data_IF_509816582322
#
_entry.id   IF_509816582322
#
_cell.length_a   1.000
_cell.length_b   1.000
_cell.length_c   1.000
_cell.angle_alpha   90.00
_cell.angle_beta   90.00
_cell.angle_gamma   90.00
#
_symmetry.space_group_name_H-M   'P 1'
#
loop_
_entity.id
_entity.type
_entity.pdbx_description
1 polymer ?
#
# COMPACT_ATOMS: atom_id res chain seq x y z
N UNK A 1 36.21 5.10 7.48
CA UNK A 1 35.59 6.73 7.48
C UNK A 1 35.95 7.63 6.79
N UNK A 2 36.73 8.07 7.45
CA UNK A 2 38.08 9.31 7.52
C UNK A 2 39.13 9.15 6.50
N UNK A 3 39.82 7.71 6.21
CA UNK A 3 40.93 6.99 5.34
C UNK A 3 40.27 6.92 3.85
N UNK A 4 38.77 6.34 3.75
CA UNK A 4 38.46 5.90 2.57
C UNK A 4 37.43 7.11 1.81
N UNK A 5 36.46 7.31 2.52
CA UNK A 5 35.40 8.08 2.28
C UNK A 5 35.33 9.33 2.16
N UNK A 6 35.41 9.81 3.22
CA UNK A 6 35.65 11.58 3.56
C UNK A 6 36.77 12.19 2.65
N UNK A 7 38.23 11.70 2.39
CA UNK A 7 39.04 11.92 2.15
C UNK A 7 38.56 12.10 0.19
N UNK A 8 38.08 11.19 -0.28
CA UNK A 8 37.81 11.32 -1.69
C UNK A 8 36.49 12.53 -1.77
N UNK A 9 35.17 12.36 -0.88
CA UNK A 9 34.85 13.76 -0.67
C UNK A 9 34.94 14.80 -0.43
N UNK A 10 36.14 15.15 0.13
CA UNK A 10 37.16 16.00 0.03
C UNK A 10 38.06 17.08 -0.71
N UNK A 11 37.76 16.02 -1.75
CA UNK A 11 38.75 16.43 -3.57
C UNK A 11 37.11 17.38 -3.53
N UNK A 12 38.00 18.55 -3.86
CA UNK A 12 37.32 20.24 -4.18
C UNK A 12 36.49 19.46 -5.72
N UNK A 13 36.75 19.08 -6.63
CA UNK A 13 35.96 18.97 -7.68
C UNK A 13 34.77 17.86 -7.46
N UNK A 14 35.20 16.74 -7.02
CA UNK A 14 33.87 16.02 -6.68
C UNK A 14 33.18 16.38 -5.58
N UNK A 15 33.21 17.22 -4.65
CA UNK A 15 32.71 18.22 -3.37
C UNK A 15 31.56 18.20 -4.15
N UNK A 16 32.36 19.90 -4.61
CA UNK A 16 31.42 20.53 -5.23
C UNK A 16 30.32 20.43 -6.38
N UNK A 17 30.74 19.05 -7.39
CA UNK A 17 29.80 18.34 -8.10
C UNK A 17 28.53 17.82 -7.40
N UNK A 18 29.14 16.84 -6.24
CA UNK A 18 27.76 16.16 -5.38
C UNK A 18 27.00 17.71 -4.81
N UNK A 19 27.77 18.49 -4.21
CA UNK A 19 26.61 19.85 -3.64
C UNK A 19 25.97 20.33 -4.24
N UNK A 20 26.34 20.45 -5.85
CA UNK A 20 25.50 21.13 -6.80
C UNK A 20 24.24 20.15 -7.53
N UNK A 21 24.59 18.53 -7.41
CA UNK A 21 23.87 17.94 -8.21
C UNK A 21 22.62 18.31 -7.69
N UNK A 22 21.28 17.78 -7.90
CA UNK A 22 20.03 17.62 -7.34
C UNK A 22 19.55 16.10 -7.44
N UNK A 23 20.53 15.28 -7.75
CA UNK A 23 20.60 13.82 -7.50
C UNK A 23 20.17 13.65 -5.96
N UNK A 24 19.75 12.42 -5.65
CA UNK A 24 19.48 11.89 -4.17
C UNK A 24 21.04 11.57 -3.84
N UNK A 25 20.77 11.72 -2.55
CA UNK A 25 22.33 11.17 -2.17
C UNK A 25 22.23 10.01 -0.83
N UNK A 26 22.38 9.19 -1.53
CA UNK A 26 21.77 7.84 -0.71
C UNK A 26 23.44 7.29 0.08
N UNK A 27 23.64 8.02 1.18
CA UNK A 27 25.09 6.79 2.19
C UNK A 27 24.41 5.47 2.35
N UNK A 28 25.52 4.30 1.96
CA UNK A 28 25.29 3.08 2.04
C UNK A 28 26.52 2.92 3.39
N UNK A 29 25.76 2.84 4.94
CA UNK A 29 26.36 2.64 5.97
C UNK A 29 27.76 1.62 6.10
N UNK A 30 28.54 2.06 6.94
CA UNK A 30 28.99 1.12 7.32
C UNK A 30 28.74 -0.66 8.05
N UNK A 31 28.66 -1.63 7.84
CA UNK A 31 28.34 -2.77 8.50
C UNK A 31 29.07 -2.93 9.75
N UNK A 32 30.89 -2.55 10.00
CA UNK A 32 31.05 -2.69 11.21
C UNK A 32 31.90 -1.05 11.32
N UNK A 33 32.14 -1.25 12.65
CA UNK A 33 33.28 0.17 13.27
C UNK A 33 34.62 -0.66 12.32
N UNK A 34 35.03 0.90 12.45
CA UNK A 34 36.86 0.86 12.12
C UNK A 34 37.78 1.01 12.93
N UNK A 35 38.51 0.32 13.18
CA UNK A 35 39.59 0.85 14.29
C UNK A 35 40.32 1.64 14.13
N UNK A 36 39.89 2.46 15.07
CA UNK A 36 41.05 4.11 15.20
C UNK A 36 40.54 5.09 13.78
N UNK A 37 39.45 4.41 13.47
CA UNK A 37 38.88 5.39 12.91
C UNK A 37 37.33 6.18 13.13
N UNK A 38 36.43 5.08 13.45
CA UNK A 38 34.89 4.96 13.65
C UNK A 38 34.44 4.25 15.02
N UNK A 39 35.63 3.91 16.50
CA UNK A 39 35.10 3.61 17.12
C UNK A 39 33.98 4.01 17.80
N UNK A 40 32.92 3.51 17.97
CA UNK A 40 31.58 3.64 18.98
C UNK A 40 31.06 4.53 18.06
N UNK A 41 31.07 4.46 16.76
CA UNK A 41 30.00 5.16 16.28
C UNK A 41 29.18 4.62 15.80
N UNK A 42 28.00 5.50 15.83
CA UNK A 42 26.67 4.88 15.28
C UNK A 42 26.59 5.44 14.07
N UNK A 43 25.57 4.80 13.18
CA UNK A 43 24.74 5.24 12.13
C UNK A 43 24.61 6.79 12.10
N UNK A 44 24.44 7.40 13.33
CA UNK A 44 23.96 8.71 13.60
C UNK A 44 25.16 9.53 13.34
N UNK A 45 26.94 9.16 13.93
CA UNK A 45 27.89 9.68 13.99
C UNK A 45 28.42 9.12 12.85
N UNK A 46 28.22 8.45 11.63
CA UNK A 46 28.69 8.42 10.05
C UNK A 46 27.71 10.03 9.60
N UNK A 47 26.89 9.69 9.91
CA UNK A 47 25.68 10.32 9.10
C UNK A 47 26.66 12.04 9.09
N UNK A 48 26.89 12.85 10.91
CA UNK A 48 26.70 13.70 11.23
C UNK A 48 28.24 13.98 10.54
N UNK A 49 28.84 13.49 10.55
CA UNK A 49 30.91 13.21 10.47
C UNK A 49 30.39 13.91 8.86
N UNK A 50 29.81 12.93 7.88
CA UNK A 50 30.02 13.34 6.27
C UNK A 50 29.52 14.55 6.29
N UNK A 51 28.28 15.16 6.69
CA UNK A 51 27.65 16.49 6.78
C UNK A 51 28.31 17.64 6.92
N UNK A 52 29.23 17.12 8.17
CA UNK A 52 30.15 18.29 8.68
C UNK A 52 31.05 18.49 7.77
N UNK A 53 31.83 17.55 7.51
CA UNK A 53 32.68 17.70 6.39
C UNK A 53 32.93 18.06 4.65
N UNK A 54 31.94 17.38 4.36
CA UNK A 54 31.68 17.59 3.36
C UNK A 54 30.88 18.54 2.64
N UNK A 55 30.05 19.47 3.70
CA UNK A 55 28.83 19.91 3.62
C UNK A 55 27.91 20.46 2.67
N UNK A 56 27.26 18.82 2.47
CA UNK A 56 26.43 18.45 2.06
C UNK A 56 25.05 17.97 2.70
N UNK A 57 24.01 17.76 2.77
CA UNK A 57 22.96 16.92 3.36
C UNK A 57 22.60 15.65 2.29
N UNK A 58 22.49 14.48 3.39
CA UNK A 58 22.04 13.56 2.58
C UNK A 58 20.57 13.15 2.77
N UNK A 59 19.78 12.85 1.66
CA UNK A 59 19.18 12.54 1.55
C UNK A 59 18.51 11.21 1.92
N UNK A 60 19.00 10.06 2.19
CA UNK A 60 18.99 8.92 2.47
C UNK A 60 19.80 7.87 2.93
N UNK A 61 19.36 7.55 4.27
CA UNK A 61 21.25 6.36 4.78
C UNK A 61 20.43 5.07 4.89
N UNK A 62 20.94 3.76 4.10
CA UNK A 62 20.98 2.33 4.32
C UNK A 62 21.67 1.98 5.17
N UNK A 63 21.38 1.45 6.80
CA UNK A 63 21.65 0.58 7.09
C UNK A 63 21.71 -0.52 7.84
N UNK A 64 22.20 -1.49 7.82
CA UNK A 64 22.05 -2.85 8.55
C UNK A 64 21.28 -3.23 9.44
N UNK A 65 20.59 -3.95 9.65
CA UNK A 65 19.73 -4.20 11.13
C UNK A 65 20.30 -5.08 12.17
N UNK A 66 21.95 -5.59 11.47
CA UNK A 66 22.65 -6.45 12.27
C UNK A 66 21.75 -8.59 12.03
N UNK A 67 20.73 -8.44 11.60
CA UNK A 67 20.15 -9.55 11.74
C UNK A 67 20.92 -10.46 10.46
N UNK A 68 21.03 -12.21 10.73
CA UNK A 68 22.26 -12.82 9.86
C UNK A 68 23.59 -13.03 9.69
N UNK A 69 24.06 -12.12 10.73
CA UNK A 69 25.65 -12.68 10.97
C UNK A 69 25.27 -13.62 12.72
N UNK A 70 25.85 -14.13 12.52
CA UNK A 70 26.45 -15.58 13.54
C UNK A 70 27.49 -15.04 14.29
N UNK A 71 26.92 -15.03 15.94
CA UNK A 71 27.75 -14.33 16.79
C UNK A 71 29.11 -14.58 16.92
N UNK A 72 29.93 -15.83 16.92
CA UNK A 72 30.76 -16.80 16.54
C UNK A 72 31.83 -15.93 15.54
N UNK A 73 31.15 -14.92 14.29
CA UNK A 73 31.69 -13.89 13.69
C UNK A 73 31.58 -12.79 14.34
N UNK A 74 30.77 -12.44 15.05
CA UNK A 74 30.95 -10.81 15.88
C UNK A 74 31.72 -10.84 16.73
N UNK A 75 31.79 -11.97 18.03
CA UNK A 75 32.80 -12.12 18.64
C UNK A 75 34.39 -11.55 18.39
N UNK A 76 34.61 -12.33 16.83
CA UNK A 76 35.88 -12.69 16.24
C UNK A 76 36.09 -10.86 16.08
N UNK A 77 35.36 -10.01 15.23
CA UNK A 77 35.02 -9.04 15.25
C UNK A 77 35.29 -8.01 16.42
N UNK A 78 34.58 -8.34 17.41
CA UNK A 78 34.72 -8.02 19.03
C UNK A 78 36.52 -7.53 19.50
N UNK A 79 36.88 -9.09 19.41
CA UNK A 79 38.26 -9.32 19.42
C UNK A 79 39.20 -8.44 18.76
N UNK A 80 38.95 -8.06 17.61
CA UNK A 80 40.14 -7.17 16.78
C UNK A 80 38.97 -5.36 16.88
N UNK A 81 38.76 -5.43 18.18
CA UNK A 81 37.96 -4.03 18.45
C UNK A 81 37.09 -3.44 17.61
N UNK A 82 36.55 -3.91 16.32
CA UNK A 82 35.42 -3.77 15.60
C UNK A 82 34.24 -4.04 16.13
N UNK A 83 33.41 -3.45 16.05
CA UNK A 83 31.19 -4.09 16.23
C UNK A 83 30.62 -3.28 15.00
N UNK A 84 29.19 -3.75 15.42
CA UNK A 84 29.10 -3.66 14.58
C UNK A 84 28.16 -2.31 14.39
N UNK A 85 27.90 -1.50 13.97
CA UNK A 85 27.64 -0.48 13.18
C UNK A 85 26.21 -0.71 13.92
N UNK A 86 25.96 0.01 14.99
CA UNK A 86 24.16 0.03 15.29
C UNK A 86 23.28 0.94 14.94
N UNK A 87 22.28 1.42 14.61
CA UNK A 87 21.00 2.47 14.14
C UNK A 87 20.86 2.54 15.70
N UNK A 88 21.66 3.60 16.80
CA UNK A 88 21.65 4.16 17.61
C UNK A 88 20.55 5.49 17.37
N UNK A 89 19.23 5.62 18.18
CA UNK A 89 18.39 6.97 17.78
C UNK A 89 19.25 7.93 18.41
N UNK A 90 19.45 8.86 17.97
CA UNK A 90 19.55 10.66 18.32
C UNK A 90 18.25 10.44 18.70
N UNK A 91 17.60 10.64 19.84
CA UNK A 91 16.96 11.88 20.75
C UNK A 91 17.29 12.91 21.27
N UNK A 92 17.11 13.65 19.82
CA UNK A 92 17.89 14.71 20.29
C UNK A 92 16.30 15.68 20.38
N UNK A 93 16.49 16.87 21.15
CA UNK A 93 15.19 17.06 21.61
C UNK A 93 14.42 18.28 20.16
N UNK A 94 15.19 18.16 19.30
CA UNK A 94 14.71 18.79 17.85
C UNK A 94 15.15 18.21 16.63
N UNK A 95 15.44 17.02 16.49
CA UNK A 95 15.37 15.59 15.34
C UNK A 95 14.07 15.02 15.12
N UNK A 96 13.04 15.44 14.75
CA UNK A 96 11.76 15.16 14.63
C UNK A 96 11.62 13.51 13.87
N UNK A 97 12.06 12.38 14.98
CA UNK A 97 11.55 11.14 14.66
C UNK A 97 9.95 11.34 14.10
N UNK A 98 9.41 10.97 13.41
CA UNK A 98 8.17 11.57 12.07
C UNK A 98 7.87 9.85 12.86
N UNK A 99 7.11 9.21 13.63
CA UNK A 99 5.72 8.16 13.97
C UNK A 99 4.96 8.63 13.06
N UNK A 100 4.84 8.50 11.70
CA UNK A 100 3.46 8.36 11.50
C UNK A 100 2.86 7.20 11.92
N UNK A 101 1.83 7.68 12.84
CA UNK A 101 1.22 6.75 13.86
C UNK A 101 0.63 5.87 12.79
N UNK A 102 0.52 5.58 11.73
CA UNK A 102 -0.39 4.28 11.14
C UNK A 102 0.52 3.80 9.63
N UNK A 103 1.77 3.93 9.41
CA UNK A 103 2.68 2.74 8.47
C UNK A 103 3.80 1.69 9.29
N UNK A 104 3.86 0.99 9.01
CA UNK A 104 4.38 -0.13 9.44
C UNK A 104 6.18 -0.56 9.38
N UNK A 105 6.27 0.99 9.06
CA UNK A 105 7.89 1.93 8.51
C UNK A 105 8.08 2.86 9.54
N UNK A 106 8.68 2.14 10.52
CA UNK A 106 9.30 3.75 11.27
C UNK A 106 10.49 3.99 10.25
N UNK A 107 9.90 5.54 9.92
CA UNK A 107 11.10 6.57 9.47
C UNK A 107 12.13 6.96 10.18
N UNK A 108 12.90 6.34 10.72
CA UNK A 108 14.13 7.11 11.40
C UNK A 108 14.84 8.40 10.71
N UNK A 109 14.42 9.39 11.16
CA UNK A 109 15.00 10.61 10.41
C UNK A 109 16.24 11.13 11.38
N UNK A 110 17.71 11.34 10.93
CA UNK A 110 18.77 11.28 11.58
C UNK A 110 19.61 12.10 11.03
N UNK A 111 19.76 13.10 11.15
CA UNK A 111 20.46 14.90 10.84
C UNK A 111 19.67 15.14 9.46
N UNK A 112 18.42 15.02 9.39
CA UNK A 112 17.88 15.66 8.33
C UNK A 112 17.43 14.26 6.81
N UNK A 113 18.39 13.37 7.20
CA UNK A 113 18.48 12.12 6.88
C UNK A 113 17.58 10.49 6.94
N UNK A 114 16.69 9.99 5.85
CA UNK A 114 15.92 9.30 5.88
C UNK A 114 16.75 7.96 6.40
N UNK A 115 16.39 7.36 7.23
CA UNK A 115 17.37 6.21 7.63
C UNK A 115 16.30 4.68 7.15
N UNK A 116 16.60 4.70 6.60
CA UNK A 116 15.94 2.74 6.12
C UNK A 116 17.02 1.59 6.73
N UNK A 117 16.48 0.82 7.52
CA UNK A 117 17.24 -0.39 8.21
C UNK A 117 16.90 -1.86 7.42
N UNK A 118 17.24 -2.45 6.89
CA UNK A 118 17.36 -3.97 6.00
C UNK A 118 18.38 -4.79 6.42
N UNK A 119 18.26 -5.71 6.37
CA UNK A 119 19.35 -6.89 5.89
C UNK A 119 19.92 -6.91 5.26
N UNK A 120 21.21 -6.13 5.06
CA UNK A 120 21.88 -5.80 4.00
C UNK A 120 23.53 -6.92 4.07
N UNK A 121 23.88 -7.45 5.33
CA UNK A 121 24.94 -8.27 5.03
C UNK A 121 25.01 -9.26 4.77
N UNK A 122 25.91 -10.03 4.36
CA UNK A 122 26.04 -11.54 4.33
C UNK A 122 27.75 -11.87 4.98
N UNK A 123 27.92 -13.23 5.42
CA UNK A 123 29.17 -13.94 5.41
C UNK A 123 30.00 -14.27 4.01
N UNK A 124 30.69 -13.89 4.13
CA UNK A 124 31.41 -14.65 2.68
C UNK A 124 33.22 -15.19 3.53
N UNK A 125 33.30 -16.49 3.41
CA UNK A 125 34.78 -16.63 3.06
C UNK A 125 35.45 -15.79 2.05
N UNK A 126 36.52 -15.28 2.50
CA UNK A 126 37.60 -14.57 1.98
C UNK A 126 39.43 -14.65 2.14
N UNK A 127 40.09 -14.98 1.35
CA UNK A 127 41.77 -15.10 1.45
C UNK A 127 42.05 -14.05 1.63
N UNK A 128 42.91 -13.33 2.46
CA UNK A 128 43.96 -12.56 2.87
C UNK A 128 44.43 -12.56 1.25
N UNK A 129 44.80 -11.78 0.50
CA UNK A 129 45.47 -11.51 -0.53
C UNK A 129 47.35 -12.04 -0.38
N UNK A 130 48.23 -11.31 0.84
CA UNK A 130 49.32 -10.78 1.27
C UNK A 130 49.39 -12.13 2.40
N UNK A 131 48.54 -12.33 3.77
CA UNK A 131 49.13 -13.63 4.14
C UNK A 131 48.23 -15.15 4.29
N UNK A 132 47.65 -15.05 2.95
CA UNK A 132 47.22 -16.53 2.77
C UNK A 132 46.09 -16.86 3.43
N UNK A 133 45.72 -16.50 4.68
CA UNK A 133 44.38 -16.99 5.64
C UNK A 133 43.56 -16.77 5.19
N UNK A 134 42.56 -17.99 5.40
CA UNK A 134 41.00 -17.51 4.59
C UNK A 134 40.38 -16.86 6.23
N UNK A 135 39.76 -16.16 6.29
CA UNK A 135 38.76 -15.51 7.41
C UNK A 135 37.70 -15.46 6.32
N UNK A 136 36.51 -15.52 7.10
CA UNK A 136 34.86 -14.95 7.29
C UNK A 136 34.63 -13.19 7.10
N UNK A 137 34.41 -12.66 6.33
CA UNK A 137 34.28 -11.62 6.42
C UNK A 137 32.38 -11.23 6.43
N UNK A 138 32.73 -10.00 7.10
CA UNK A 138 31.53 -9.60 6.94
C UNK A 138 31.30 -8.29 5.76
N UNK A 139 30.39 -8.82 4.61
CA UNK A 139 30.26 -7.66 3.48
C UNK A 139 28.61 -7.27 3.31
N UNK A 140 28.87 -6.62 2.38
CA UNK A 140 26.99 -6.17 2.21
C UNK A 140 27.06 -6.81 1.05
N UNK A 141 26.09 -8.04 0.92
CA UNK A 141 25.20 -8.63 -0.12
C UNK A 141 24.68 -7.45 -0.81
N UNK A 142 25.29 -7.97 -2.14
CA UNK A 142 25.03 -7.29 -3.38
C UNK A 142 23.65 -7.22 -3.94
N UNK A 143 22.89 -8.52 -4.02
CA UNK A 143 21.24 -8.55 -4.31
C UNK A 143 20.41 -7.46 -2.93
N UNK A 144 20.74 -7.66 -1.47
CA UNK A 144 20.04 -7.55 -0.94
C UNK A 144 20.34 -5.83 -0.91
N UNK A 145 21.55 -4.98 -0.47
CA UNK A 145 21.38 -3.80 -1.27
C UNK A 145 20.99 -3.41 -2.41
N UNK A 146 20.81 -4.42 -3.59
CA UNK A 146 20.48 -3.91 -4.60
C UNK A 146 18.81 -3.58 -4.78
N UNK A 147 18.24 -4.92 -3.77
CA UNK A 147 16.82 -4.70 -3.71
C UNK A 147 16.12 -3.51 -2.79
N UNK A 148 17.43 -3.12 -1.61
CA UNK A 148 17.32 -1.94 -0.94
C UNK A 148 17.10 -0.80 -1.32
N UNK A 149 18.08 -0.42 -2.46
CA UNK A 149 18.08 0.45 -3.35
C UNK A 149 16.83 0.95 -4.23
N UNK A 150 16.84 -0.39 -5.04
CA UNK A 150 15.44 -0.18 -5.60
C UNK A 150 14.33 0.23 -5.14
N UNK A 151 13.86 -0.67 -3.92
CA UNK A 151 12.93 -0.20 -3.04
C UNK A 151 12.80 1.45 -2.50
N UNK A 152 13.78 1.86 -2.28
CA UNK A 152 13.93 3.20 -1.79
C UNK A 152 13.50 3.69 -2.61
N UNK A 153 14.07 3.91 -3.93
CA UNK A 153 14.09 4.17 -5.50
C UNK A 153 12.82 4.54 -5.99
N UNK A 154 12.15 3.23 -5.41
CA UNK A 154 10.85 3.63 -6.02
C UNK A 154 9.90 4.08 -5.17
N UNK A 155 9.93 4.07 -3.85
CA UNK A 155 9.01 4.85 -2.68
C UNK A 155 9.37 6.24 -2.93
N UNK A 156 10.10 6.91 -3.23
CA UNK A 156 10.56 8.26 -3.43
C UNK A 156 9.88 8.61 -4.83
N UNK A 157 9.80 7.94 -5.89
CA UNK A 157 9.31 8.24 -7.21
C UNK A 157 7.71 8.15 -7.04
N UNK A 158 7.16 6.92 -5.74
CA UNK A 158 6.05 6.80 -5.60
C UNK A 158 4.94 7.96 -4.84
N UNK A 159 6.26 8.78 -4.30
CA UNK A 159 5.70 10.20 -2.96
C UNK A 159 5.90 11.43 -3.87
N UNK A 160 6.44 11.40 -5.14
CA UNK A 160 6.34 12.16 -5.83
C UNK A 160 5.03 12.56 -6.87
N UNK A 161 4.14 11.73 -6.34
CA UNK A 161 3.19 11.64 -7.06
C UNK A 161 1.93 11.46 -6.09
N UNK A 162 2.70 11.68 -5.00
CA UNK A 162 1.54 11.34 -3.75
C UNK A 162 0.78 10.32 -3.17
N UNK A 163 1.07 9.34 -3.46
CA UNK A 163 1.22 7.68 -3.42
C UNK A 163 2.09 7.34 -2.44
N UNK A 164 1.01 6.54 -1.47
CA UNK A 164 2.50 5.42 -0.36
C UNK A 164 2.41 4.23 -0.85
N UNK A 165 4.32 3.72 -0.37
CA UNK A 165 3.43 2.23 -0.70
C UNK A 165 2.79 1.30 -0.17
N UNK A 166 2.74 1.29 1.22
CA UNK A 166 2.36 1.26 2.50
C UNK A 166 0.99 1.21 2.23
N UNK A 167 0.18 1.61 1.09
CA UNK A 167 -1.62 1.46 0.61
C UNK A 167 -1.54 0.28 -0.05
N UNK A 168 -0.34 -0.19 -1.09
CA UNK A 168 -0.53 -1.48 -1.38
C UNK A 168 -0.82 -2.89 -0.56
N UNK A 169 -1.70 -3.70 -0.36
CA UNK A 169 -1.96 -4.62 0.33
C UNK A 169 -1.71 -5.75 -0.56
N UNK A 170 -1.85 -6.96 0.12
CA UNK A 170 -1.90 -8.32 -0.51
C UNK A 170 -2.68 -8.33 -1.65
N UNK A 171 -4.36 -8.24 -1.06
CA UNK A 171 -4.99 -8.28 -2.14
C UNK A 171 -5.74 -7.20 -2.87
N UNK A 172 -5.32 -5.96 -2.44
CA UNK A 172 -5.93 -4.49 -2.77
C UNK A 172 -5.22 -3.61 -2.51
N UNK A 173 -5.67 -2.13 -2.51
CA UNK A 173 -5.47 -0.90 -1.99
C UNK A 173 -5.89 -0.34 -0.64
N UNK A 174 -5.65 -0.21 0.38
CA UNK A 174 -6.13 0.30 0.99
C UNK A 174 -5.11 1.44 1.97
N UNK A 175 -6.03 2.52 2.75
CA UNK A 175 -5.21 3.42 3.51
C UNK A 175 -6.21 4.45 4.33
N UNK A 176 -6.07 5.04 5.21
CA UNK A 176 -6.39 6.48 5.84
C UNK A 176 -6.77 7.21 4.82
N UNK A 177 -7.90 7.85 4.78
CA UNK A 177 -7.69 9.06 4.24
C UNK A 177 -7.96 10.33 4.35
N UNK A 178 -7.21 11.03 3.61
CA UNK A 178 -6.15 12.13 4.07
C UNK A 178 -5.28 12.12 4.13
N UNK A 179 -4.71 11.06 4.60
CA UNK A 179 -2.88 10.37 5.07
C UNK A 179 -2.29 9.96 4.50
N UNK A 180 -3.29 8.35 3.38
CA UNK A 180 -2.62 7.71 3.13
C UNK A 180 -3.57 7.78 1.45
N UNK A 181 -4.37 7.76 1.53
CA UNK A 181 -5.52 8.24 0.43
C UNK A 181 -5.88 9.47 0.28
N UNK A 182 -4.99 10.18 -0.83
CA UNK A 182 -5.42 11.88 -1.41
C UNK A 182 -6.08 11.42 -2.70
N UNK A 183 -7.17 12.75 -2.76
CA UNK A 183 -7.68 12.63 -4.66
C UNK A 183 -6.52 12.37 -5.54
N UNK A 184 -4.94 12.54 -5.02
CA UNK A 184 -4.04 13.23 -6.31
C UNK A 184 -3.91 11.93 -6.17
N UNK A 185 -3.44 11.20 -5.40
CA UNK A 185 -2.92 9.58 -5.23
C UNK A 185 -4.48 8.62 -5.94
N UNK A 186 -5.26 8.75 -6.03
CA UNK A 186 -6.88 8.45 -6.66
C UNK A 186 -6.55 8.74 -7.86
N UNK A 187 -6.28 9.86 -8.48
CA UNK A 187 -5.96 9.82 -9.60
C UNK A 187 -5.00 9.08 -10.31
N UNK A 188 -3.55 9.05 -9.59
CA UNK A 188 -2.39 8.79 -10.54
C UNK A 188 -2.75 6.93 -9.81
N UNK A 189 -4.13 6.56 -9.22
CA UNK A 189 -4.03 4.81 -9.31
C UNK A 189 -4.93 4.69 -10.33
N UNK A 190 -6.06 5.28 -10.63
CA UNK A 190 -6.67 5.34 -11.77
C UNK A 190 -5.79 5.17 -13.18
N UNK A 191 -4.64 6.12 -13.19
CA UNK A 191 -3.86 6.17 -14.49
C UNK A 191 -3.11 5.07 -14.19
N UNK A 192 -2.67 4.88 -13.39
CA UNK A 192 -1.85 3.64 -13.46
C UNK A 192 -2.72 2.33 -13.92
N UNK A 193 -3.80 2.26 -13.29
CA UNK A 193 -4.73 1.11 -13.62
C UNK A 193 -5.41 0.89 -15.04
N UNK A 194 -5.95 2.21 -15.60
CA UNK A 194 -5.95 2.32 -17.02
C UNK A 194 -4.85 2.18 -17.89
N UNK A 195 -3.65 2.70 -17.35
CA UNK A 195 -2.12 2.12 -18.23
C UNK A 195 -2.29 0.28 -18.03
N UNK A 196 -2.52 -0.12 -16.93
CA UNK A 196 -2.31 -1.42 -16.54
C UNK A 196 -3.39 -2.65 -17.92
N UNK A 197 -4.87 -1.85 -17.51
CA UNK A 197 -5.89 -2.42 -18.50
C UNK A 197 -5.15 -3.05 -20.38
N UNK A 198 -5.10 -1.54 -20.51
CA UNK A 198 -4.73 -1.22 -21.77
C UNK A 198 -3.51 -2.27 -22.03
N UNK A 199 -2.30 -2.21 -21.55
CA UNK A 199 -0.76 -3.07 -21.77
C UNK A 199 -1.26 -4.75 -22.03
N UNK A 200 -2.05 -5.10 -20.38
CA UNK A 200 -2.74 -6.62 -20.63
C UNK A 200 -3.22 -7.20 -21.57
N UNK A 201 -4.88 -5.69 -21.80
CA UNK A 201 -5.77 -6.17 -22.76
C UNK A 201 -5.88 -6.15 -23.94
N UNK A 202 -5.13 -4.79 -24.54
CA UNK A 202 -4.59 -4.17 -25.60
C UNK A 202 -6.71 -3.28 -26.33
N UNK A 203 -7.56 -3.16 -24.68
CA UNK A 203 -8.33 -2.46 -24.70
C UNK A 203 -8.82 -1.63 -23.30
N UNK A 204 -9.55 -0.95 -23.34
CA UNK A 204 -10.03 0.54 -22.25
C UNK A 204 -11.12 0.75 -22.00
N UNK A 205 -12.04 -0.53 -21.91
CA UNK A 205 -13.22 0.00 -21.11
C UNK A 205 -13.00 -0.56 -19.82
N UNK A 206 -13.42 0.41 -18.49
CA UNK A 206 -13.41 0.27 -17.41
C UNK A 206 -14.70 0.35 -16.79
N UNK A 207 -15.21 -1.08 -16.49
CA UNK A 207 -16.41 -0.39 -14.93
C UNK A 207 -15.59 0.03 -13.75
N UNK A 208 -16.46 0.93 -13.32
CA UNK A 208 -16.46 1.80 -11.64
C UNK A 208 -17.66 1.91 -11.12
N UNK A 209 -17.33 1.51 -9.28
CA UNK A 209 -18.33 1.88 -8.57
C UNK A 209 -17.87 2.16 -7.26
N UNK A 210 -19.03 2.53 -6.43
CA UNK A 210 -18.61 3.03 -4.87
C UNK A 210 -19.36 2.25 -3.81
N UNK A 211 -18.58 2.03 -2.61
CA UNK A 211 -19.82 1.77 -1.74
C UNK A 211 -20.46 3.27 -0.53
N UNK A 212 -21.13 2.93 0.28
CA UNK A 212 -21.55 3.78 1.35
C UNK A 212 -20.76 4.98 2.18
N UNK A 213 -19.58 4.70 1.93
CA UNK A 213 -18.51 5.67 2.86
C UNK A 213 -18.48 6.93 2.30
N UNK A 214 -18.80 7.84 3.33
CA UNK A 214 -19.05 9.60 3.18
C UNK A 214 -17.70 10.00 2.05
N UNK A 215 -16.18 9.33 2.03
CA UNK A 215 -15.14 9.52 1.21
C UNK A 215 -15.44 8.74 0.13
N UNK A 216 -16.21 8.39 -0.34
CA UNK A 216 -16.16 7.13 -1.53
C UNK A 216 -16.65 8.01 -2.51
N UNK A 217 -17.29 9.16 -3.13
CA UNK A 217 -17.94 10.02 -3.62
C UNK A 217 -16.71 10.67 -4.20
N UNK A 218 -15.72 11.61 -3.15
CA UNK A 218 -15.07 12.09 -3.96
C UNK A 218 -13.65 11.07 -4.49
N UNK A 219 -13.33 10.18 -3.51
CA UNK A 219 -12.20 9.53 -4.23
C UNK A 219 -12.71 8.57 -5.66
N UNK A 220 -13.93 8.16 -5.73
CA UNK A 220 -14.26 7.85 -6.99
C UNK A 220 -13.99 8.44 -8.07
N UNK A 221 -14.77 10.43 -8.10
CA UNK A 221 -14.33 10.86 -9.31
C UNK A 221 -13.12 11.44 -9.22
N UNK A 222 -11.96 10.92 -8.20
CA UNK A 222 -10.38 11.31 -8.82
C UNK A 222 -9.96 9.94 -9.21
N UNK A 223 -10.62 8.51 -8.94
CA UNK A 223 -10.27 7.84 -9.54
C UNK A 223 -10.88 7.69 -11.33
N UNK A 224 -12.10 7.95 -11.14
CA UNK A 224 -12.25 8.33 -13.18
C UNK A 224 -11.46 9.31 -13.39
N UNK A 225 -10.85 10.31 -12.92
CA UNK A 225 -9.83 11.36 -13.46
C UNK A 225 -9.12 10.38 -14.61
N UNK A 226 -8.40 9.65 -13.55
CA UNK A 226 -6.74 9.47 -13.78
C UNK A 226 -7.50 8.32 -14.76
N UNK A 227 -8.56 7.41 -14.49
CA UNK A 227 -8.71 6.49 -16.03
C UNK A 227 -8.80 6.96 -17.08
N UNK A 228 -9.53 8.42 -17.29
CA UNK A 228 -9.85 9.14 -18.41
C UNK A 228 -8.65 9.93 -19.06
N UNK A 229 -7.75 10.40 -18.41
CA UNK A 229 -6.59 11.01 -18.48
C UNK A 229 -5.59 9.90 -19.27
N UNK A 230 -5.94 8.29 -18.84
CA UNK A 230 -4.92 7.45 -19.37
C UNK A 230 -5.45 6.78 -20.62
N UNK A 231 -6.81 7.39 -21.34
CA UNK A 231 -7.49 6.87 -22.43
C UNK A 231 -8.95 6.13 -22.29
N UNK A 232 -9.19 5.59 -21.08
CA UNK A 232 -10.03 4.47 -20.72
C UNK A 232 -11.57 5.47 -20.83
N UNK A 233 -12.57 4.60 -21.43
CA UNK A 233 -14.13 4.51 -21.66
C UNK A 233 -14.36 4.22 -20.54
N UNK A 234 -14.58 5.22 -19.42
CA UNK A 234 -15.12 4.31 -18.52
C UNK A 234 -16.95 4.29 -18.13
N UNK A 235 -17.09 3.38 -17.41
CA UNK A 235 -18.59 3.11 -17.32
C UNK A 235 -18.47 3.52 -15.67
N UNK A 236 -19.40 4.49 -15.38
CA UNK A 236 -20.15 4.50 -14.24
C UNK A 236 -21.13 3.74 -13.64
N UNK A 237 -21.13 2.82 -13.02
CA UNK A 237 -21.93 2.42 -11.39
C UNK A 237 -22.81 3.01 -10.83
N UNK A 238 -22.25 4.31 -10.45
CA UNK A 238 -22.68 5.05 -9.03
C UNK A 238 -22.33 3.97 -7.91
N UNK A 239 -23.01 3.93 -6.79
CA UNK A 239 -23.13 3.62 -5.65
C UNK A 239 -23.47 2.11 -5.71
N UNK A 240 -23.07 1.22 -5.49
CA UNK A 240 -23.08 -0.17 -5.27
C UNK A 240 -22.19 -1.28 -4.92
N UNK A 241 -22.67 -2.30 -4.47
CA UNK A 241 -21.78 -3.31 -4.10
C UNK A 241 -20.74 -4.09 -4.85
N UNK A 242 -19.66 -4.00 -4.24
CA UNK A 242 -18.67 -4.79 -4.88
C UNK A 242 -19.05 -6.11 -6.04
N UNK A 243 -20.01 -6.60 -5.94
CA UNK A 243 -20.12 -7.88 -6.42
C UNK A 243 -21.06 -7.34 -7.45
N UNK A 244 -21.34 -6.25 -7.82
CA UNK A 244 -22.33 -5.66 -8.98
C UNK A 244 -20.92 -4.97 -9.98
N UNK A 245 -20.00 -4.56 -9.37
CA UNK A 245 -19.41 -3.86 -9.79
C UNK A 245 -18.44 -5.41 -10.85
N UNK A 246 -18.26 -6.48 -10.29
CA UNK A 246 -17.53 -7.64 -10.43
C UNK A 246 -18.96 -8.87 -11.54
N UNK A 247 -19.87 -8.06 -11.77
CA UNK A 247 -21.14 -8.59 -12.09
C UNK A 247 -20.91 -8.14 -13.85
N UNK A 248 -20.12 -6.42 -13.95
CA UNK A 248 -20.71 -5.48 -14.65
C UNK A 248 -19.71 -5.91 -15.60
N UNK A 249 -18.42 -6.79 -15.04
CA UNK A 249 -17.20 -7.27 -16.15
C UNK A 249 -17.71 -8.08 -17.55
N UNK A 250 -18.67 -9.32 -16.95
CA UNK A 250 -19.45 -10.09 -17.51
C UNK A 250 -20.86 -9.72 -18.64
N UNK A 251 -21.59 -8.85 -18.21
CA UNK A 251 -22.56 -8.42 -18.23
C UNK A 251 -21.99 -7.03 -19.55
N UNK A 252 -21.52 -6.13 -18.89
CA UNK A 252 -21.26 -5.13 -20.11
C UNK A 252 -20.14 -5.14 -20.75
N UNK A 253 -19.21 -6.49 -21.08
CA UNK A 253 -18.26 -7.25 -21.58
C UNK A 253 -16.87 -5.56 -21.57
N UNK A 254 -16.53 -5.31 -20.16
CA UNK A 254 -15.49 -4.53 -19.64
C UNK A 254 -14.36 -5.12 -19.63
N UNK A 255 -13.31 -4.09 -20.00
CA UNK A 255 -11.72 -5.07 -19.78
C UNK A 255 -10.90 -4.86 -18.18
N UNK A 256 -11.66 -4.30 -17.40
CA UNK A 256 -11.41 -3.77 -16.14
C UNK A 256 -12.17 -3.28 -15.36
N UNK A 257 -12.11 -3.68 -13.97
CA UNK A 257 -13.49 -2.93 -13.20
C UNK A 257 -12.65 -2.61 -11.48
N UNK A 258 -12.89 -1.83 -11.23
CA UNK A 258 -13.14 -0.77 -10.00
C UNK A 258 -13.95 -0.32 -9.11
N UNK A 259 -13.60 -1.10 -7.42
CA UNK A 259 -14.70 -0.98 -6.84
C UNK A 259 -13.54 -0.02 -6.21
N UNK A 260 -13.90 1.18 -5.66
CA UNK A 260 -14.07 2.04 -4.34
C UNK A 260 -14.61 1.96 -3.48
N UNK A 261 -13.36 1.24 -2.11
CA UNK A 261 -13.86 0.46 -0.62
C UNK A 261 -13.17 -0.17 0.05
N UNK A 262 -13.40 0.28 1.08
CA UNK A 262 -12.38 -0.25 2.05
C UNK A 262 -13.29 -1.85 2.93
N UNK A 263 -14.17 -2.31 2.79
CA UNK A 263 -14.80 -2.87 2.79
C UNK A 263 -15.12 -3.22 3.98
N UNK A 264 -14.98 -4.23 5.53
CA UNK A 264 -15.46 -3.71 6.55
C UNK A 264 -14.60 -3.00 7.77
N UNK A 265 -13.41 -2.49 6.93
CA UNK A 265 -12.51 -1.40 7.75
C UNK A 265 -13.39 -0.34 8.36
N UNK A 266 -13.09 0.02 9.76
CA UNK A 266 -13.43 1.22 10.00
C UNK A 266 -13.86 2.85 8.88
N UNK A 267 -14.79 3.77 9.13
CA UNK A 267 -14.96 4.97 8.44
C UNK A 267 -13.98 5.25 7.69
N UNK A 268 -12.86 6.37 8.38
CA UNK A 268 -11.48 6.62 8.00
C UNK A 268 -10.75 6.06 6.93
N UNK A 269 -10.98 4.96 6.60
CA UNK A 269 -10.35 4.04 5.48
C UNK A 269 -10.88 3.89 4.34
N UNK A 270 -10.33 3.82 3.55
CA UNK A 270 -10.43 3.65 1.94
C UNK A 270 -10.17 2.89 1.15
N UNK A 271 -10.77 2.57 -0.20
CA UNK A 271 -9.48 1.54 -0.94
C UNK A 271 -9.73 1.73 -2.42
N UNK A 272 -8.88 0.57 -3.11
CA UNK A 272 -9.29 0.21 -4.65
C UNK A 272 -9.48 -1.45 -4.55
N UNK A 273 -10.59 -1.73 -4.72
CA UNK A 273 -10.63 -3.23 -5.64
C UNK A 273 -9.89 -3.15 -6.82
N UNK A 274 -9.29 -4.00 -7.24
CA UNK A 274 -8.82 -4.04 -8.95
C UNK A 274 -9.34 -5.25 -9.77
N UNK A 275 -9.80 -5.08 -10.74
CA UNK A 275 -9.88 -6.55 -11.65
C UNK A 275 -9.55 -6.50 -12.93
N UNK A 276 -9.60 -7.39 -13.68
CA UNK A 276 -9.35 -7.31 -15.34
C UNK A 276 -10.08 -8.68 -15.37
N UNK A 277 -10.63 -8.32 -16.82
CA UNK A 277 -11.59 -9.75 -16.76
C UNK A 277 -12.21 -10.15 -15.60
N UNK A 278 -12.52 -11.25 -15.56
CA UNK A 278 -12.72 -12.18 -13.79
C UNK A 278 -12.00 -11.72 -12.86
N UNK A 279 -10.64 -11.65 -13.10
CA UNK A 279 -9.01 -11.77 -12.36
C UNK A 279 -9.01 -10.91 -11.20
N UNK A 280 -9.05 -11.16 -9.64
CA UNK A 280 -8.60 -9.51 -9.44
C UNK A 280 -7.36 -9.81 -9.05
N UNK A 281 -6.69 -8.28 -9.07
CA UNK A 281 -5.18 -8.02 -9.25
C UNK A 281 -4.95 -8.19 -7.83
N UNK A 282 -4.38 -8.83 -7.32
CA UNK A 282 -3.58 -9.42 -5.98
C UNK A 282 -1.94 -9.56 -6.02
N UNK A 283 -0.92 -9.53 -4.83
CA UNK A 283 0.21 -9.89 -5.00
C UNK A 283 0.93 -9.24 -6.17
N UNK A 284 1.77 -10.21 -7.16
CA UNK A 284 2.53 -9.92 -8.34
C UNK A 284 1.90 -8.51 -9.21
N UNK A 285 0.94 -9.05 -9.21
CA UNK A 285 -0.03 -8.28 -10.32
C UNK A 285 -0.44 -6.84 -9.92
N UNK A 286 -0.48 -6.79 -8.61
CA UNK A 286 -0.83 -5.41 -8.08
C UNK A 286 0.48 -4.91 -8.07
N UNK A 287 1.77 -5.34 -7.76
CA UNK A 287 2.73 -4.72 -7.78
C UNK A 287 3.39 -3.91 -8.96
N UNK A 288 2.70 -4.77 -9.92
CA UNK A 288 2.57 -3.78 -11.63
C UNK A 288 2.36 -2.90 -11.38
N UNK A 289 0.96 -2.66 -10.73
CA UNK A 289 0.87 -1.19 -11.04
C UNK A 289 1.31 -0.50 -10.32
N UNK A 290 2.07 -0.95 -8.97
CA UNK A 290 2.64 0.03 -8.30
C UNK A 290 4.23 0.75 -8.62
N UNK A 291 4.94 -0.45 -9.77
CA UNK A 291 5.89 0.05 -10.53
C UNK A 291 5.48 0.54 -11.65
N UNK A 292 4.33 0.59 -12.84
CA UNK A 292 3.96 1.58 -13.05
C UNK A 292 3.89 3.01 -12.81
N UNK A 293 3.32 3.13 -11.64
CA UNK A 293 3.64 4.66 -10.47
C UNK A 293 5.20 5.11 -10.70
N UNK A 294 5.99 4.13 -9.96
CA UNK A 294 7.18 4.60 -9.79
C UNK A 294 8.07 4.76 -11.14
N UNK A 295 7.71 4.22 -12.22
CA UNK A 295 8.17 4.39 -13.33
C UNK A 295 8.00 5.47 -13.91
N UNK A 296 6.89 6.53 -13.70
CA UNK A 296 5.88 7.15 -14.48
C UNK A 296 5.57 7.05 -15.89
N UNK A 297 5.30 5.38 -15.79
CA UNK A 297 5.22 5.22 -17.15
C UNK A 297 3.91 4.51 -17.72
N UNK A 298 2.89 5.86 -17.30
CA UNK A 298 1.56 6.17 -17.86
C UNK A 298 1.32 6.03 -19.41
N UNK A 299 0.00 5.04 -19.78
CA UNK A 299 -0.22 5.80 -20.89
C UNK A 299 -1.13 7.26 -20.77
N UNK A 300 -0.83 8.01 -21.66
CA UNK A 300 -1.73 9.29 -22.12
C UNK A 300 -2.81 8.99 -22.81
N UNK A 301 -4.46 9.84 -22.84
CA UNK A 301 -5.11 9.61 -24.13
C UNK A 301 -6.48 10.50 -23.46
N UNK A 302 -7.42 10.76 -24.75
CA UNK A 302 -8.59 11.34 -24.12
C UNK A 302 -9.85 10.34 -23.83
N UNK A 303 -10.38 9.85 -22.77
CA UNK A 303 -11.26 9.02 -22.48
C UNK A 303 -12.66 9.67 -22.38
N UNK A 304 -13.59 9.06 -21.84
CA UNK A 304 -14.88 9.39 -21.43
C UNK A 304 -15.56 8.71 -20.70
N UNK A 305 -17.21 8.92 -20.39
CA UNK A 305 -17.37 8.53 -19.18
C UNK A 305 -19.30 8.66 -19.44
N UNK A 306 -19.59 7.46 -18.87
CA UNK A 306 -21.05 7.06 -19.67
C UNK A 306 -21.52 6.44 -17.99
N UNK A 307 -22.60 6.46 -17.95
CA UNK A 307 -23.34 6.12 -16.85
C UNK A 307 -24.09 4.48 -17.26
N UNK A 308 -24.26 3.64 -16.74
CA UNK A 308 -24.83 2.54 -17.05
C UNK A 308 -25.35 1.78 -15.85
N UNK A 309 -26.75 1.07 -15.32
CA UNK A 309 -27.79 0.38 -13.97
C UNK A 309 -27.11 -0.97 -14.49
N UNK A 310 -26.26 -1.29 -13.61
CA UNK A 310 -26.30 -2.88 -13.38
C UNK A 310 -27.06 -3.75 -12.59
N UNK A 311 -27.56 -2.72 -11.32
CA UNK A 311 -28.83 -3.34 -10.08
C UNK A 311 -29.82 -3.76 -10.64
N UNK A 312 -30.63 -3.32 -11.56
CA UNK A 312 -31.90 -4.06 -12.32
C UNK A 312 -31.37 -5.25 -13.18
N UNK A 313 -30.19 -5.46 -13.78
CA UNK A 313 -29.70 -6.58 -14.45
C UNK A 313 -29.53 -7.88 -13.87
N UNK A 314 -28.63 -7.81 -12.64
CA UNK A 314 -28.12 -8.58 -11.55
C UNK A 314 -29.70 -9.05 -10.87
N UNK A 315 -30.61 -8.38 -10.30
CA UNK A 315 -31.68 -8.65 -9.91
C UNK A 315 -32.42 -9.80 -10.87
N UNK A 316 -33.11 -9.35 -11.90
CA UNK A 316 -33.51 -9.92 -13.01
C UNK A 316 -32.68 -11.61 -13.07
N UNK A 317 -31.35 -11.57 -12.94
CA UNK A 317 -30.15 -12.97 -12.95
C UNK A 317 -30.52 -13.73 -12.03
N UNK A 318 -30.64 -13.07 -10.73
CA UNK A 318 -30.67 -13.74 -9.35
C UNK A 318 -32.30 -14.70 -9.50
N UNK A 319 -33.43 -13.36 -9.96
CA UNK A 319 -34.87 -14.10 -10.14
C UNK A 319 -35.41 -15.86 -10.89
N UNK A 320 -33.97 -15.50 -12.42
CA UNK A 320 -34.04 -16.87 -12.96
C UNK A 320 -33.98 -17.69 -12.22
N UNK A 321 -33.01 -17.48 -11.40
CA UNK A 321 -32.00 -18.78 -11.17
C UNK A 321 -32.23 -19.04 -9.46
N UNK A 322 -32.99 -18.54 -8.59
CA UNK A 322 -33.61 -18.60 -7.78
C UNK A 322 -35.06 -19.28 -7.19
N UNK A 323 -35.47 -19.91 -7.18
CA UNK A 323 -36.80 -20.53 -6.67
C UNK A 323 -37.03 -20.45 -5.39
N UNK A 324 -37.90 -20.22 -4.33
CA UNK A 324 -38.18 -20.81 -3.20
C UNK A 324 -39.66 -22.14 -2.91
N UNK A 325 -39.04 -22.79 -2.84
CA UNK A 325 -40.21 -23.80 -2.29
C UNK A 325 -41.08 -23.00 -1.34
N UNK A 326 -41.23 -22.43 -0.57
CA UNK A 326 -42.41 -21.86 0.20
C UNK A 326 -41.62 -20.00 0.46
N UNK A 327 -42.13 -19.00 0.89
CA UNK A 327 -41.90 -17.99 1.49
C UNK A 327 -41.29 -17.98 2.44
N UNK A 328 -40.27 -17.36 3.24
CA UNK A 328 -39.26 -17.06 4.33
C UNK A 328 -39.86 -15.85 4.74
N UNK A 329 -39.35 -15.61 6.16
CA UNK A 329 -39.82 -14.29 6.68
C UNK A 329 -38.33 -14.38 7.18
N UNK A 330 -37.55 -13.46 6.59
CA UNK A 330 -36.20 -12.84 7.09
C UNK A 330 -35.71 -11.38 7.38
N UNK A 331 -34.58 -11.53 8.72
CA UNK A 331 -34.56 -10.72 9.23
C UNK A 331 -32.97 -10.50 8.05
N UNK A 332 -32.32 -8.88 7.31
CA UNK A 332 -31.22 -8.90 6.93
C UNK A 332 -30.68 -7.40 8.06
N UNK A 333 -29.57 -7.36 8.10
CA UNK A 333 -28.74 -6.38 8.51
C UNK A 333 -27.77 -6.00 7.71
N UNK A 334 -27.75 -5.14 7.28
CA UNK A 334 -26.82 -4.50 6.28
C UNK A 334 -25.96 -3.27 7.42
N UNK A 335 -25.18 -3.12 8.17
CA UNK A 335 -24.84 -2.52 9.04
C UNK A 335 -24.50 -0.83 8.66
N UNK A 336 -25.21 -0.61 7.96
CA UNK A 336 -25.34 0.81 6.81
C UNK A 336 -24.70 0.81 5.88
N UNK A 337 -24.14 -0.40 5.71
CA UNK A 337 -23.49 -0.85 4.43
C UNK A 337 -24.24 -0.73 3.14
N UNK A 338 -23.32 -0.38 2.17
CA UNK A 338 -24.22 -0.90 0.06
C UNK A 338 -24.79 -1.78 0.19
N UNK A 339 -24.90 -2.80 0.40
CA UNK A 339 -25.58 -3.93 0.37
C UNK A 339 -26.90 -4.01 0.11
N UNK A 340 -27.57 -2.78 1.54
CA UNK A 340 -28.60 -2.93 2.18
C UNK A 340 -29.95 -2.88 1.42
N UNK A 341 -30.12 -1.84 0.32
CA UNK A 341 -31.24 -1.49 -0.75
C UNK A 341 -31.06 -2.78 -1.52
N UNK A 342 -30.06 -3.49 -2.03
CA UNK A 342 -30.23 -4.47 -2.76
C UNK A 342 -31.03 -5.69 -2.25
N UNK A 343 -30.18 -6.08 -1.22
CA UNK A 343 -30.59 -7.21 -0.56
C UNK A 343 -32.03 -7.36 0.00
N UNK A 344 -32.72 -6.16 0.71
CA UNK A 344 -33.86 -5.83 0.74
C UNK A 344 -34.60 -6.25 -0.61
N UNK A 345 -34.27 -5.46 -1.57
CA UNK A 345 -35.48 -5.35 -3.09
C UNK A 345 -35.09 -7.11 -3.73
N UNK A 346 -33.79 -7.96 -3.45
CA UNK A 346 -33.78 -9.09 -3.69
C UNK A 346 -35.03 -10.05 -2.75
N UNK A 347 -34.85 -10.21 -1.94
CA UNK A 347 -35.26 -11.08 -0.62
C UNK A 347 -36.87 -10.37 -0.77
N UNK A 348 -37.51 -9.41 -1.18
CA UNK A 348 -38.82 -8.99 -1.83
C UNK A 348 -39.47 -9.71 -3.13
N UNK A 349 -38.21 -9.75 -3.95
CA UNK A 349 -38.79 -10.11 -5.38
C UNK A 349 -39.15 -11.85 -5.31
N UNK A 350 -37.98 -12.66 -4.51
CA UNK A 350 -38.21 -13.87 -4.19
C UNK A 350 -39.62 -14.17 -3.51
N UNK A 351 -40.31 -13.40 -3.29
CA UNK A 351 -41.37 -13.28 -2.11
C UNK A 351 -41.09 -13.71 -0.59
N UNK A 352 -40.52 -13.56 -0.29
CA UNK A 352 -40.15 -13.62 0.83
C UNK A 352 -40.41 -12.19 1.84
N UNK A 353 -40.90 -12.56 3.77
CA UNK A 353 -41.12 -11.13 3.95
C UNK A 353 -40.09 -10.93 4.30
N UNK A 354 -40.02 -9.85 4.81
CA UNK A 354 -38.43 -8.97 5.02
C UNK A 354 -38.45 -7.79 5.88
N UNK A 355 -37.43 -8.48 7.69
CA UNK A 355 -37.79 -7.32 8.33
C UNK A 355 -35.84 -6.36 7.86
N UNK A 356 -35.81 -5.59 7.52
CA UNK A 356 -34.62 -4.77 7.54
C UNK A 356 -34.43 -4.27 8.76
N UNK A 357 -32.75 -3.97 9.03
CA UNK A 357 -31.69 -3.60 9.91
C UNK A 357 -30.88 -3.38 9.14
N UNK A 358 -30.65 -1.81 9.59
CA UNK A 358 -29.50 -0.54 9.36
C UNK A 358 -28.93 -0.81 7.78
N UNK A 359 -30.74 -1.25 6.65
CA UNK A 359 -30.52 -1.47 5.35
C UNK A 359 -30.17 0.42 4.74
N UNK A 360 -30.81 1.27 5.53
CA UNK A 360 -30.32 2.43 4.97
C UNK A 360 -28.44 2.75 4.64
N UNK A 361 -27.98 2.86 3.63
CA UNK A 361 -26.63 3.51 3.79
C UNK A 361 -26.40 4.80 4.16
N UNK A 362 -25.56 4.22 5.05
CA UNK A 362 -24.79 5.40 5.91
C UNK A 362 -23.33 5.47 6.21
N UNK A 363 -22.60 6.30 5.55
CA UNK A 363 -21.15 5.66 5.93
C UNK A 363 -20.54 6.10 7.00
N UNK A 364 -21.20 7.05 7.77
CA UNK A 364 -20.70 7.00 9.44
C UNK A 364 -21.12 5.69 10.19
N UNK A 365 -21.39 4.92 9.71
CA UNK A 365 -22.04 3.44 10.55
C UNK A 365 -22.31 3.41 11.60
N UNK A 366 -23.47 4.52 12.12
CA UNK A 366 -23.87 4.84 13.57
C UNK A 366 -24.39 3.44 14.09
N UNK A 367 -24.46 2.49 13.95
CA UNK A 367 -25.36 1.18 15.10
C UNK A 367 -24.20 0.62 15.53
N UNK A 368 -23.51 -0.38 14.11
CA UNK A 368 -22.10 -1.00 14.39
C UNK A 368 -21.73 -0.96 13.13
N UNK A 369 -19.81 -1.51 13.55
CA UNK A 369 -19.35 -1.79 12.27
C UNK A 369 -19.94 -2.78 11.23
N UNK A 370 -19.85 -2.71 10.13
CA UNK A 370 -20.55 -3.58 8.94
C UNK A 370 -19.62 -4.95 9.00
N UNK A 371 -18.94 -5.28 9.93
CA UNK A 371 -18.01 -6.23 9.78
C UNK A 371 -18.86 -7.99 10.72
N UNK A 372 -19.53 -8.55 9.93
CA UNK A 372 -20.01 -9.71 10.32
C UNK A 372 -19.45 -10.79 10.73
N UNK A 373 -17.85 -10.52 10.51
CA UNK A 373 -17.25 -11.69 11.25
C UNK A 373 -17.06 -11.97 12.57
N UNK A 374 -17.38 -10.50 13.17
CA UNK A 374 -17.56 -10.43 14.70
C UNK A 374 -18.74 -10.97 15.76
N UNK A 375 -18.83 -11.69 16.50
CA UNK A 375 -19.76 -11.77 16.76
C UNK A 375 -20.93 -10.60 17.44
N UNK A 376 -20.07 -10.14 18.17
CA UNK A 376 -20.79 -8.86 18.82
C UNK A 376 -21.53 -7.94 17.41
N UNK A 377 -21.12 -7.55 16.49
CA UNK A 377 -22.16 -6.89 15.52
C UNK A 377 -23.36 -7.59 14.98
N UNK A 378 -23.42 -8.90 15.75
CA UNK A 378 -24.59 -10.13 14.87
C UNK A 378 -25.96 -9.80 16.22
N UNK A 379 -25.44 -8.74 17.70
CA UNK A 379 -26.21 -9.14 18.47
C UNK A 379 -27.95 -8.52 18.07
N UNK A 380 -28.14 -7.43 17.55
CA UNK A 380 -29.28 -6.77 16.79
C UNK A 380 -29.82 -8.18 16.06
N UNK A 381 -29.39 -8.43 15.11
CA UNK A 381 -29.80 -9.45 13.85
C UNK A 381 -30.64 -10.43 15.22
N UNK A 382 -29.43 -11.04 16.09
CA UNK A 382 -29.82 -12.51 16.95
C UNK A 382 -31.11 -12.01 17.38
N UNK A 383 -31.20 -10.99 18.00
CA UNK A 383 -32.20 -10.38 18.81
C UNK A 383 -33.68 -10.10 18.11
N UNK A 384 -33.35 -9.60 17.17
CA UNK A 384 -34.73 -9.64 16.23
C UNK A 384 -35.61 -10.80 15.22
N UNK A 385 -34.37 -11.78 15.08
CA UNK A 385 -34.35 -12.79 14.85
C UNK A 385 -35.61 -13.39 15.69
N UNK A 386 -35.65 -13.50 16.67
CA UNK A 386 -36.04 -14.24 17.97
C UNK A 386 -37.08 -13.49 18.18
N UNK A 387 -37.18 -12.02 18.83
CA UNK A 387 -38.05 -11.22 18.63
C UNK A 387 -39.36 -11.47 17.83
N UNK A 388 -38.95 -11.38 16.14
CA UNK A 388 -40.11 -11.74 15.06
C UNK A 388 -40.67 -13.22 14.67
N UNK A 389 -40.08 -13.89 15.01
CA UNK A 389 -40.13 -15.88 14.91
C UNK A 389 -39.64 -15.70 13.09
N UNK A 390 -38.40 -14.69 12.89
CA UNK A 390 -37.86 -15.28 11.57
C UNK A 390 -37.47 -16.84 11.28
N UNK A 391 -37.51 -17.25 9.76
CA UNK A 391 -36.72 -18.10 9.49
C UNK A 391 -35.23 -18.44 9.76
N UNK A 392 -34.79 -17.15 9.50
CA UNK A 392 -33.41 -16.85 9.09
C UNK A 392 -33.07 -15.85 9.50
N UNK A 393 -31.62 -15.10 9.74
CA UNK A 393 -31.19 -13.70 9.81
C UNK A 393 -29.73 -13.94 9.07
N UNK A 394 -29.95 -12.55 8.09
CA UNK A 394 -28.29 -12.92 7.45
C UNK A 394 -27.96 -11.29 7.64
N UNK A 395 -26.63 -11.32 8.00
CA UNK A 395 -26.06 -9.95 8.03
C UNK A 395 -24.79 -9.74 6.53
N UNK A 396 -25.16 -8.76 6.38
CA UNK A 396 -23.76 -8.40 4.85
C UNK A 396 -22.76 -7.62 4.91
#
# INVERSE_FOLDING_TARGET
>A
LFTNLIPALLIKEINETIRESSARKIFVCNLMTQPNQTDGYSVADHVQAIQTHCGFRLDYVLANKGNGISEDVLERYRSETARLVEPEWVVTDESQVVLFAHTPQQLTMIEGAIVVEDNLANERLETDERSGERKIMVRHDPARLSAAILQLLQDYALRQLSVRRAIFREYDVRGVVGVDLTAGAMETMGRAFGTYVQRRTGRRRVAIGYDARVTSRSLHKATIKGLVSSGCEVIDLGQVPTPLVSFAVNHLFVDGAVQVTASHNPAEFNGLKLQVGTDPLAGEELQHVERLIAHRAFTTGKGWVTEADVVTPYQHCIQQKVHLSRPLKVVIDAGNGVNGPLAVEVIRYLGCEIIPLYCDPDGHFPNHPPDPVEAENLQDLVTKVKETGADVGIAV
#
